data_IF_550761448978
#
_entry.id   IF_550761448978
#
_cell.length_a   1.000
_cell.length_b   1.000
_cell.length_c   1.000
_cell.angle_alpha   90.00
_cell.angle_beta   90.00
_cell.angle_gamma   90.00
#
_symmetry.space_group_name_H-M   'P 1'
#
loop_
_entity.id
_entity.type
_entity.pdbx_description
1 polymer ?
#
# COMPACT_ATOMS: atom_id res chain seq x y z
N UNK A 1 -3.51 -12.15 -3.48
CA UNK A 1 -3.65 -12.73 -1.69
C UNK A 1 -5.28 -13.36 -1.93
N UNK A 2 -6.41 -13.04 -2.29
CA UNK A 2 -7.75 -12.80 -1.99
C UNK A 2 -7.96 -14.63 -3.03
N UNK A 3 -7.08 -14.65 -4.00
CA UNK A 3 -7.09 -15.52 -4.94
C UNK A 3 -6.51 -17.15 -4.74
N UNK A 4 -5.34 -16.57 -3.54
CA UNK A 4 -5.10 -17.71 -2.95
C UNK A 4 -5.52 -18.21 -1.93
N UNK A 5 -6.14 -17.38 -0.78
CA UNK A 5 -6.60 -17.70 -0.04
C UNK A 5 -8.37 -18.67 -0.02
N UNK A 6 -8.96 -18.22 -1.28
CA UNK A 6 -10.22 -18.81 -1.70
C UNK A 6 -9.51 -20.05 -2.55
N UNK A 7 -8.56 -20.19 -3.24
CA UNK A 7 -8.21 -21.46 -3.36
C UNK A 7 -7.74 -22.88 -1.84
N UNK A 8 -7.40 -22.21 -1.21
CA UNK A 8 -7.28 -22.98 0.20
C UNK A 8 -8.30 -23.11 0.98
N UNK A 9 -8.77 -22.21 0.85
CA UNK A 9 -10.96 -22.56 1.71
C UNK A 9 -11.57 -22.51 1.07
N UNK A 10 -11.43 -22.65 -0.01
CA UNK A 10 -12.81 -23.23 -1.33
C UNK A 10 -13.72 -21.88 -1.18
N UNK A 11 -13.55 -21.24 -0.87
CA UNK A 11 -14.27 -19.84 -0.98
C UNK A 11 -13.70 -18.84 -2.76
N UNK A 12 -15.27 -18.08 -2.89
CA UNK A 12 -15.42 -17.19 -3.99
C UNK A 12 -15.34 -15.91 -3.99
N UNK A 13 -14.69 -15.09 -2.82
CA UNK A 13 -14.81 -14.09 -2.64
C UNK A 13 -14.26 -13.01 -3.68
N UNK A 14 -14.83 -11.90 -4.01
CA UNK A 14 -14.79 -11.07 -4.86
C UNK A 14 -13.50 -9.95 -4.11
N UNK A 15 -13.21 -8.54 -4.99
CA UNK A 15 -13.43 -7.14 -4.54
C UNK A 15 -14.03 -7.32 -3.72
N UNK A 16 -15.09 -6.80 -5.03
CA UNK A 16 -16.51 -6.12 -4.01
C UNK A 16 -16.94 -6.21 -2.87
N UNK A 17 -16.26 -7.55 -2.30
CA UNK A 17 -17.19 -8.31 -1.06
C UNK A 17 -16.62 -7.94 0.10
N UNK A 18 -14.93 -7.00 -0.28
CA UNK A 18 -13.81 -6.34 0.88
C UNK A 18 -14.42 -5.29 1.36
N UNK A 19 -15.54 -5.28 2.07
CA UNK A 19 -15.76 -4.20 2.85
C UNK A 19 -15.12 -4.09 3.99
N UNK A 20 -13.84 -4.71 4.29
CA UNK A 20 -13.32 -4.32 5.55
C UNK A 20 -11.73 -4.95 5.02
N UNK A 21 -10.78 -3.91 5.22
CA UNK A 21 -9.59 -3.81 4.74
C UNK A 21 -8.55 -4.88 5.31
N UNK A 22 -9.04 -5.20 5.95
CA UNK A 22 -8.28 -6.82 6.98
C UNK A 22 -8.95 -8.11 5.99
N UNK A 23 -8.45 -8.07 4.69
CA UNK A 23 -9.37 -9.38 3.90
C UNK A 23 -9.10 -10.88 4.42
N UNK A 24 -7.68 -10.69 5.28
CA UNK A 24 -7.47 -12.32 6.18
C UNK A 24 -8.39 -12.42 7.51
N UNK A 25 -9.54 -11.11 8.07
CA UNK A 25 -10.73 -11.45 8.67
C UNK A 25 -11.63 -12.02 8.35
N UNK A 26 -11.91 -11.95 7.04
CA UNK A 26 -12.85 -11.97 5.85
C UNK A 26 -12.85 -14.24 5.65
N UNK A 27 -11.78 -14.69 6.31
CA UNK A 27 -10.84 -16.28 6.50
C UNK A 27 -11.22 -16.28 7.73
N UNK A 28 -11.45 -15.22 8.27
CA UNK A 28 -11.73 -15.88 10.42
C UNK A 28 -10.04 -16.22 10.73
N UNK A 29 -9.29 -15.43 10.15
CA UNK A 29 -7.88 -15.21 10.37
C UNK A 29 -7.30 -14.47 11.20
N UNK A 30 -7.34 -14.66 12.34
CA UNK A 30 -6.42 -13.87 13.87
C UNK A 30 -4.94 -13.30 13.36
N UNK A 31 -4.18 -12.13 14.01
CA UNK A 31 -2.96 -11.90 13.13
C UNK A 31 -1.92 -12.87 13.06
N UNK A 32 -1.69 -13.66 14.50
CA UNK A 32 -0.90 -14.79 13.76
C UNK A 32 -1.01 -16.08 12.92
N UNK A 33 -2.53 -16.39 12.60
CA UNK A 33 -2.52 -16.97 11.37
C UNK A 33 -2.34 -16.41 10.12
N UNK A 34 -2.83 -15.00 9.95
CA UNK A 34 -2.22 -14.01 9.16
C UNK A 34 -1.01 -13.88 8.50
N UNK A 35 0.28 -14.05 9.54
CA UNK A 35 1.32 -13.92 9.60
C UNK A 35 1.95 -14.96 9.46
N UNK A 36 1.44 -16.54 9.66
CA UNK A 36 1.79 -17.75 9.58
C UNK A 36 1.83 -17.74 8.02
N UNK A 37 0.68 -17.90 7.23
CA UNK A 37 0.24 -17.76 6.01
C UNK A 37 1.23 -17.00 5.47
N UNK A 38 1.00 -15.79 5.28
CA UNK A 38 2.25 -14.85 5.12
C UNK A 38 3.06 -15.28 4.43
N UNK A 39 3.92 -15.31 5.64
CA UNK A 39 5.18 -16.16 6.01
C UNK A 39 5.76 -17.35 4.80
N UNK A 40 4.78 -18.29 5.07
CA UNK A 40 5.01 -19.09 3.83
C UNK A 40 4.65 -19.14 2.77
N UNK A 41 3.83 -17.85 2.27
CA UNK A 41 3.30 -17.94 0.76
C UNK A 41 4.25 -16.80 0.05
N UNK A 42 5.29 -15.88 0.67
CA UNK A 42 5.68 -14.94 0.12
C UNK A 42 6.10 -14.96 -1.45
N UNK A 43 6.58 -16.31 -1.42
CA UNK A 43 7.11 -16.22 -3.07
C UNK A 43 5.45 -16.21 -3.63
N UNK A 44 4.74 -16.79 -3.63
CA UNK A 44 3.31 -16.65 -4.61
C UNK A 44 3.00 -14.98 -4.37
N UNK A 45 2.88 -14.90 -3.22
CA UNK A 45 2.25 -13.59 -2.61
C UNK A 45 2.69 -12.42 -3.59
N UNK A 46 3.96 -12.33 -3.55
CA UNK A 46 5.57 -11.40 -4.20
C UNK A 46 5.10 -11.71 -5.54
N UNK A 47 4.82 -12.59 -6.36
CA UNK A 47 5.37 -12.98 -7.60
C UNK A 47 3.80 -12.41 -8.30
N UNK A 48 3.46 -11.03 -7.95
CA UNK A 48 2.54 -10.64 -8.67
C UNK A 48 3.13 -9.64 -9.32
N UNK A 49 2.77 -9.09 -11.23
CA UNK A 49 3.23 -8.09 -11.86
C UNK A 49 2.64 -6.61 -10.97
N UNK A 50 3.21 -6.09 -11.36
CA UNK A 50 2.41 -4.41 -11.18
C UNK A 50 1.27 -4.16 -12.37
N UNK A 51 0.17 -3.42 -11.14
CA UNK A 51 -1.35 -3.02 -11.71
C UNK A 51 -0.87 -2.26 -12.98
N UNK A 52 -1.91 -2.25 -13.86
CA UNK A 52 -1.88 -1.55 -14.76
C UNK A 52 -0.82 -0.97 -15.40
N UNK A 53 -0.47 0.48 -15.58
CA UNK A 53 0.63 1.14 -15.97
C UNK A 53 1.67 1.84 -14.64
N UNK A 54 1.25 1.25 -14.17
CA UNK A 54 2.39 1.80 -12.79
C UNK A 54 3.49 1.85 -12.92
N UNK A 55 4.14 0.84 -13.77
CA UNK A 55 6.03 0.73 -14.10
C UNK A 55 5.51 2.55 -14.40
N UNK A 56 5.12 3.17 -15.31
CA UNK A 56 5.14 3.86 -16.48
C UNK A 56 5.35 5.32 -15.92
N UNK A 57 4.13 5.34 -15.20
CA UNK A 57 3.74 6.06 -13.74
C UNK A 57 4.55 6.67 -13.25
N UNK A 58 5.16 5.69 -12.53
CA UNK A 58 6.41 6.35 -11.28
C UNK A 58 7.67 6.74 -12.32
N UNK A 59 8.34 6.02 -13.20
CA UNK A 59 8.83 6.45 -14.43
C UNK A 59 9.08 8.32 -15.01
N UNK A 60 7.67 8.55 -15.06
CA UNK A 60 7.08 9.75 -15.47
C UNK A 60 7.50 10.78 -14.16
N UNK A 61 6.88 9.95 -12.60
CA UNK A 61 7.22 11.15 -11.29
C UNK A 61 8.46 10.62 -10.94
N UNK A 62 9.03 10.16 -11.33
CA UNK A 62 10.84 10.06 -10.92
C UNK A 62 11.49 11.47 -11.22
N UNK A 63 11.14 11.90 -12.64
CA UNK A 63 11.61 13.22 -13.05
C UNK A 63 11.58 14.14 -12.32
N UNK A 64 10.43 14.40 -11.23
CA UNK A 64 10.35 15.64 -10.73
C UNK A 64 10.48 14.93 -8.53
N UNK A 65 9.81 14.02 -8.70
CA UNK A 65 9.60 13.34 -7.15
C UNK A 65 11.04 12.21 -6.79
N UNK A 66 11.18 12.13 -4.95
CA UNK A 66 12.09 11.01 -4.91
C UNK A 66 10.92 10.53 -4.49
N UNK A 67 10.51 8.91 -4.89
CA UNK A 67 9.60 8.08 -4.24
C UNK A 67 10.20 6.92 -3.43
N UNK A 68 9.91 6.95 -2.28
CA UNK A 68 10.39 5.80 -1.42
C UNK A 68 8.74 4.82 -1.07
N UNK A 69 9.12 3.66 -0.99
CA UNK A 69 7.94 2.45 -0.36
C UNK A 69 7.97 2.56 1.21
N UNK A 70 6.84 2.76 1.71
CA UNK A 70 6.86 3.01 2.94
C UNK A 70 5.67 1.45 3.69
N UNK A 71 6.06 0.59 4.47
CA UNK A 71 5.22 -0.37 4.62
C UNK A 71 5.30 -0.97 5.88
N UNK A 72 4.09 -1.64 6.50
CA UNK A 72 4.13 -1.59 7.52
C UNK A 72 4.70 -3.44 7.77
N UNK A 73 4.71 -4.28 6.67
CA UNK A 73 5.64 -4.67 6.80
C UNK A 73 6.62 -5.24 7.97
N UNK A 74 6.73 -6.46 8.54
CA UNK A 74 7.93 -6.98 9.33
C UNK A 74 8.79 -6.80 8.59
N UNK A 75 9.86 -6.40 9.48
CA UNK A 75 11.51 -6.12 8.90
C UNK A 75 11.76 -7.66 7.89
N UNK A 76 11.83 -8.46 8.62
CA UNK A 76 12.13 -9.71 8.16
C UNK A 76 11.56 -10.19 7.04
N UNK A 77 10.23 -9.71 6.23
CA UNK A 77 9.96 -9.41 4.87
C UNK A 77 10.21 -8.71 4.11
N UNK A 78 11.09 -7.60 4.19
CA UNK A 78 11.67 -6.35 3.61
C UNK A 78 12.06 -6.94 2.62
N UNK A 79 12.85 -7.75 2.13
CA UNK A 79 13.35 -8.67 1.07
C UNK A 79 12.55 -8.68 0.24
N UNK A 80 11.56 -9.41 0.76
CA UNK A 80 10.35 -9.60 -1.03
C UNK A 80 10.25 -7.71 -1.22
N UNK A 81 10.00 -6.93 -0.22
CA UNK A 81 9.56 -6.13 -1.36
C UNK A 81 10.78 -5.07 -2.19
N UNK A 82 11.46 -5.69 -1.34
CA UNK A 82 13.17 -5.07 -2.50
C UNK A 82 13.14 -6.15 -3.48
N UNK A 83 13.13 -7.36 -3.70
CA UNK A 83 13.20 -7.88 -4.99
C UNK A 83 12.15 -7.60 -5.75
N UNK A 84 10.66 -7.36 -5.32
CA UNK A 84 9.71 -7.05 -6.27
C UNK A 84 9.75 -5.91 -6.89
N UNK A 85 10.47 -4.76 -6.24
CA UNK A 85 11.19 -3.33 -6.74
C UNK A 85 11.91 -3.54 -7.82
N UNK A 86 12.76 -4.35 -7.02
CA UNK A 86 13.75 -4.36 -8.54
C UNK A 86 13.95 -5.52 -9.84
N UNK A 87 12.77 -6.78 -9.60
CA UNK A 87 12.32 -7.40 -10.44
C UNK A 87 11.51 -6.74 -11.54
N UNK A 88 10.77 -5.78 -10.77
CA UNK A 88 9.83 -4.44 -12.31
C UNK A 88 10.42 -3.69 -12.54
N UNK A 89 11.21 -3.28 -12.16
CA UNK A 89 12.37 -1.65 -12.37
C UNK A 89 11.57 -1.11 -11.74
N UNK A 90 10.80 -0.79 -10.44
CA UNK A 90 10.24 0.42 -10.33
C UNK A 90 10.98 1.51 -10.04
N UNK A 91 11.07 2.48 -10.64
CA UNK A 91 11.78 3.87 -10.18
C UNK A 91 11.56 4.57 -8.58
N UNK A 92 11.70 3.47 -7.98
CA UNK A 92 11.76 3.99 -6.40
C UNK A 92 12.66 3.68 -5.75
N UNK A 93 13.16 4.62 -4.90
CA UNK A 93 15.03 5.30 -4.69
C UNK A 93 15.54 4.32 -3.54
N UNK A 94 14.05 4.16 -2.51
CA UNK A 94 13.98 4.03 -0.82
C UNK A 94 12.54 3.08 -0.24
N UNK A 95 13.49 2.35 -0.03
CA UNK A 95 12.15 1.27 0.96
C UNK A 95 12.31 1.93 2.58
N UNK A 96 11.02 1.47 3.00
CA UNK A 96 11.28 1.81 5.25
C UNK A 96 10.20 0.84 5.32
N UNK A 97 10.87 0.10 6.72
CA UNK A 97 10.08 -0.87 7.15
C UNK A 97 9.08 0.15 8.37
N UNK A 98 8.00 0.44 8.20
CA UNK A 98 7.13 1.58 8.98
C UNK A 98 6.90 0.88 10.34
N UNK A 99 7.10 -0.70 10.39
CA UNK A 99 6.73 -1.25 11.84
C UNK A 99 8.12 -1.08 12.62
N UNK A 100 9.19 -0.48 12.12
CA UNK A 100 10.30 0.17 13.40
C UNK A 100 10.06 0.92 14.05
N UNK A 101 8.63 2.04 13.31
CA UNK A 101 8.45 3.33 14.40
C UNK A 101 7.17 2.82 15.43
N UNK A 102 7.61 4.28 15.80
CA UNK A 102 6.40 3.86 17.07
C UNK A 102 5.13 4.45 16.83
N UNK A 103 5.22 5.31 15.63
CA UNK A 103 3.72 5.80 15.14
C UNK A 103 3.59 4.98 13.62
N UNK A 104 3.82 4.13 13.02
CA UNK A 104 3.67 3.14 11.86
C UNK A 104 4.39 4.31 10.84
N UNK A 105 3.36 4.19 9.88
CA UNK A 105 3.65 5.08 8.81
C UNK A 105 3.57 6.55 8.77
N UNK A 106 2.97 6.82 10.01
CA UNK A 106 2.70 8.25 10.00
C UNK A 106 4.54 8.98 10.39
N UNK A 107 4.59 8.44 11.38
CA UNK A 107 5.91 8.96 12.08
C UNK A 107 7.17 8.50 10.92
N UNK A 108 6.97 7.28 10.43
CA UNK A 108 8.08 7.08 9.29
C UNK A 108 7.73 8.10 8.25
N UNK A 109 7.10 8.37 7.19
CA UNK A 109 6.65 9.68 7.04
C UNK A 109 7.01 11.29 7.36
N UNK A 110 7.02 11.16 8.85
CA UNK A 110 6.93 12.49 8.90
C UNK A 110 8.60 12.54 9.01
N UNK A 111 9.23 11.74 9.75
CA UNK A 111 10.56 11.83 10.06
C UNK A 111 11.53 11.90 9.03
N UNK A 112 10.56 11.21 8.00
CA UNK A 112 11.33 11.20 6.29
C UNK A 112 11.02 12.72 5.68
N UNK A 113 10.27 13.35 5.98
CA UNK A 113 9.79 14.56 5.30
C UNK A 113 9.53 14.64 3.91
N UNK A 114 8.65 13.45 4.01
CA UNK A 114 7.19 12.60 3.01
C UNK A 114 6.03 14.23 2.94
N UNK A 115 6.00 14.56 1.71
CA UNK A 115 5.24 15.66 1.61
C UNK A 115 3.88 15.13 0.55
N UNK A 116 3.84 14.18 0.11
CA UNK A 116 2.53 13.14 -0.35
C UNK A 116 2.61 12.23 -0.18
N UNK A 117 1.82 11.35 0.38
CA UNK A 117 1.52 10.00 0.85
C UNK A 117 0.88 9.34 0.08
N UNK A 118 1.04 8.38 -1.22
CA UNK A 118 -0.45 7.14 -1.39
C UNK A 118 -0.48 6.51 -0.48
N UNK A 119 -1.98 5.89 -0.68
CA UNK A 119 -2.46 5.06 0.66
C UNK A 119 -3.59 4.90 0.08
N UNK A 120 -4.27 3.46 0.54
CA UNK A 120 -5.68 3.59 0.74
C UNK A 120 -6.48 2.68 2.09
N UNK A 121 -5.40 2.84 3.11
CA UNK A 121 -5.85 2.31 4.79
C UNK A 121 -6.53 3.15 5.07
N UNK A 122 -7.63 3.50 5.23
CA UNK A 122 -8.37 4.86 5.81
C UNK A 122 -7.78 5.35 7.12
N UNK A 123 -7.75 4.13 8.03
CA UNK A 123 -7.17 4.70 9.66
C UNK A 123 -5.37 5.42 9.37
N UNK A 124 -4.52 4.85 8.37
CA UNK A 124 -3.21 5.18 7.94
C UNK A 124 -3.21 6.71 7.15
N UNK A 125 -3.88 6.99 6.49
CA UNK A 125 -4.57 8.02 5.37
C UNK A 125 -4.84 9.09 6.54
N UNK A 126 -5.92 9.03 7.27
CA UNK A 126 -6.11 9.94 8.50
C UNK A 126 -5.06 9.93 9.27
N UNK A 127 -4.18 9.40 9.93
CA UNK A 127 -3.08 9.40 10.72
C UNK A 127 -1.77 10.24 10.14
N UNK A 128 -1.54 9.66 8.27
CA UNK A 128 -0.77 10.89 7.79
C UNK A 128 -1.34 12.50 7.55
N UNK A 129 -2.20 12.22 7.40
CA UNK A 129 -3.31 13.31 7.08
C UNK A 129 -3.53 14.49 8.48
N UNK A 130 -3.31 13.68 9.51
CA UNK A 130 -3.47 14.29 10.68
C UNK A 130 -1.70 14.81 11.23
N UNK A 131 -0.57 14.22 10.56
CA UNK A 131 0.69 14.52 10.49
C UNK A 131 0.64 16.27 9.70
N UNK A 132 -0.16 16.74 9.27
CA UNK A 132 -0.13 17.40 7.94
C UNK A 132 0.65 17.22 6.85
N UNK A 133 0.81 16.36 6.40
CA UNK A 133 1.49 15.14 5.01
C UNK A 133 0.03 15.34 4.16
N UNK A 134 0.30 15.61 2.77
CA UNK A 134 -0.93 15.46 2.01
C UNK A 134 -1.25 13.83 1.78
N UNK A 135 -2.56 13.33 1.90
CA UNK A 135 -2.57 11.69 1.59
C UNK A 135 -3.29 11.76 0.25
N UNK A 136 -3.13 11.05 -0.69
CA UNK A 136 -3.96 11.04 -1.76
C UNK A 136 -4.60 9.49 -1.67
N UNK A 137 -5.35 9.35 -1.77
CA UNK A 137 -6.80 8.13 -0.68
C UNK A 137 -7.19 7.46 -2.48
N UNK A 138 -6.31 6.49 -2.51
CA UNK A 138 -6.90 5.04 -3.71
C UNK A 138 -8.62 5.34 -2.92
N UNK A 139 -9.30 5.21 -4.03
CA UNK A 139 -10.82 4.68 -3.89
C UNK A 139 -11.12 3.86 -3.56
N UNK A 140 -11.41 2.90 -2.17
CA UNK A 140 -11.57 1.23 -2.09
C UNK A 140 -13.04 1.65 -1.53
N UNK A 141 -13.98 0.28 -1.12
CA UNK A 141 -15.25 0.28 -0.76
C UNK A 141 -15.01 0.57 0.83
N UNK A 142 -14.04 -0.13 1.22
CA UNK A 142 -13.78 0.04 2.88
C UNK A 142 -13.46 1.55 3.43
N UNK A 143 -13.06 2.33 2.42
CA UNK A 143 -12.73 3.66 3.12
C UNK A 143 -13.32 4.92 2.30
N UNK A 144 -14.66 4.72 1.96
CA UNK A 144 -15.82 5.62 1.54
C UNK A 144 -16.27 6.55 2.85
N UNK A 145 -16.02 6.81 3.92
CA UNK A 145 -16.30 7.48 5.29
C UNK A 145 -14.81 8.47 5.34
N UNK A 146 -13.63 8.24 4.87
CA UNK A 146 -12.41 8.18 5.19
C UNK A 146 -12.34 9.91 4.68
N UNK A 147 -12.36 11.11 5.36
CA UNK A 147 -11.92 12.33 5.11
C UNK A 147 -11.14 13.17 6.40
N UNK A 148 -10.94 14.41 5.84
CA UNK A 148 -9.88 15.21 6.13
C UNK A 148 -9.30 16.03 5.00
N UNK A 149 -9.08 17.69 5.55
CA UNK A 149 -8.65 18.06 4.75
C UNK A 149 -7.47 18.10 4.04
N UNK A 150 -6.70 17.37 4.08
CA UNK A 150 -5.23 17.11 3.64
C UNK A 150 -5.44 15.86 3.32
N UNK A 151 -6.67 15.14 2.72
CA UNK A 151 -6.73 14.10 1.96
C UNK A 151 -7.24 14.16 0.41
N UNK A 152 -7.33 13.66 -0.49
CA UNK A 152 -7.51 13.98 -1.98
C UNK A 152 -7.68 12.62 -2.65
N UNK A 153 -8.97 11.98 -2.79
CA UNK A 153 -9.64 10.99 -3.17
C UNK A 153 -8.91 10.92 -4.48
N UNK A 154 -8.57 9.68 -5.21
CA UNK A 154 -8.21 9.39 -6.29
C UNK A 154 -8.61 7.64 -6.70
N UNK A 155 -9.27 7.82 -7.78
CA UNK A 155 -9.59 6.18 -8.36
C UNK A 155 -7.96 5.31 -8.61
N UNK A 156 -7.15 5.97 -9.16
CA UNK A 156 -6.56 4.96 -9.49
C UNK A 156 -5.01 5.42 -10.11
N UNK A 157 -3.61 5.04 -10.08
CA UNK A 157 -2.46 5.46 -10.86
C UNK A 157 -2.47 6.65 -11.58
N UNK A 158 -3.20 6.59 -12.53
CA UNK A 158 -3.43 7.36 -13.86
C UNK A 158 -4.01 8.95 -13.50
N UNK A 159 -5.05 8.99 -11.87
CA UNK A 159 -5.34 9.93 -11.95
C UNK A 159 -4.61 10.48 -10.84
N UNK A 160 -3.68 9.97 -9.95
CA UNK A 160 -2.54 10.44 -9.24
C UNK A 160 -1.36 11.15 -10.17
N UNK A 161 -1.23 10.65 -11.50
CA UNK A 161 -0.12 10.79 -12.14
C UNK A 161 -0.56 12.17 -12.82
N UNK A 162 -2.05 12.53 -13.18
CA UNK A 162 -2.45 13.76 -13.49
C UNK A 162 -2.62 15.14 -12.24
N UNK A 163 -2.92 14.42 -11.00
CA UNK A 163 -2.82 15.55 -10.44
C UNK A 163 -1.16 15.85 -9.81
N UNK A 164 -0.88 15.04 -9.53
CA UNK A 164 1.08 15.39 -9.56
C UNK A 164 2.02 15.94 -10.61
N UNK A 165 1.69 15.87 -11.93
CA UNK A 165 2.04 16.26 -12.69
C UNK A 165 1.59 17.44 -13.10
N UNK A 166 0.55 18.20 -13.06
CA UNK A 166 0.04 19.46 -13.22
C UNK A 166 0.04 20.15 -11.84
N UNK A 167 0.70 19.73 -10.71
CA UNK A 167 1.42 20.39 -9.58
C UNK A 167 2.48 21.16 -9.62
#
# INVERSE_FOLDING_TARGET
MVKLLNQIHGQEFIFDDVSIYGVSELYGYDFEQFYAFFTSNQYELNNIAPEGNLTEILDQLSSKYKMSLITGRPNEWMNSAVDWITKNNLAISNHFCASEYADGKAGCAKKLGITVFIEDHPKHALEIAEEGIQALLIDKPYNQECRHPNIIRVNEWEEIARKLVIS
#
